data_IF_854118110447
#
_entry.id   IF_854118110447
#
_cell.length_a   1.000
_cell.length_b   1.000
_cell.length_c   1.000
_cell.angle_alpha   90.00
_cell.angle_beta   90.00
_cell.angle_gamma   90.00
#
_symmetry.space_group_name_H-M   'P 1'
#
loop_
_entity.id
_entity.type
_entity.pdbx_description
1 polymer ?
#
# COMPACT_ATOMS: atom_id res chain seq x y z
N UNK A 1 42.66 -9.51 -50.42
CA UNK A 1 41.96 -9.81 -51.76
C UNK A 1 40.74 -10.82 -51.01
N UNK A 2 39.81 -9.67 -50.67
CA UNK A 2 38.28 -10.11 -49.96
C UNK A 2 37.87 -10.95 -51.10
N UNK A 3 37.29 -12.20 -51.08
CA UNK A 3 36.64 -12.93 -52.34
C UNK A 3 34.56 -12.94 -51.58
N UNK A 4 33.76 -12.71 -52.23
CA UNK A 4 32.55 -12.50 -52.20
C UNK A 4 31.94 -13.61 -53.13
N UNK A 5 31.15 -14.17 -52.09
CA UNK A 5 30.33 -15.74 -52.73
C UNK A 5 28.76 -14.97 -52.08
N UNK A 6 27.91 -14.68 -53.86
CA UNK A 6 26.65 -15.02 -53.60
C UNK A 6 25.93 -15.93 -53.65
N UNK A 7 24.78 -16.78 -52.74
CA UNK A 7 24.35 -17.98 -52.68
C UNK A 7 22.77 -17.60 -52.70
N UNK A 8 22.09 -17.58 -53.72
CA UNK A 8 20.82 -17.75 -53.99
C UNK A 8 20.13 -18.68 -53.31
N UNK A 9 19.14 -18.30 -52.66
CA UNK A 9 17.91 -18.97 -51.98
C UNK A 9 16.49 -18.87 -52.35
N UNK A 10 16.04 -19.40 -53.18
CA UNK A 10 14.60 -18.88 -53.62
C UNK A 10 13.46 -19.50 -52.87
N UNK A 11 12.79 -18.63 -51.75
CA UNK A 11 11.69 -18.93 -51.05
C UNK A 11 10.56 -18.94 -52.08
N UNK A 12 9.45 -19.51 -51.49
CA UNK A 12 8.05 -20.13 -52.30
C UNK A 12 7.53 -18.74 -51.96
N UNK A 13 7.60 -17.43 -51.73
CA UNK A 13 6.55 -16.27 -51.47
C UNK A 13 7.45 -14.90 -51.71
N UNK A 14 7.36 -14.86 -53.17
CA UNK A 14 7.65 -13.35 -53.89
C UNK A 14 8.93 -12.64 -52.81
N UNK A 15 9.56 -12.73 -52.05
CA UNK A 15 10.07 -11.70 -51.06
C UNK A 15 11.79 -12.30 -51.14
N UNK A 16 12.37 -11.27 -52.20
CA UNK A 16 14.26 -11.55 -52.20
C UNK A 16 14.96 -10.94 -51.04
N UNK A 17 15.33 -12.12 -50.32
CA UNK A 17 16.67 -11.39 -49.33
C UNK A 17 17.69 -11.76 -49.27
N UNK A 18 18.44 -10.57 -49.36
CA UNK A 18 19.89 -10.65 -49.37
C UNK A 18 20.36 -11.05 -47.96
N UNK A 19 20.79 -12.14 -47.71
CA UNK A 19 22.19 -12.07 -46.74
C UNK A 19 23.81 -11.77 -46.84
N UNK A 20 24.31 -10.91 -46.40
CA UNK A 20 25.47 -10.54 -46.60
C UNK A 20 26.03 -10.85 -45.50
N UNK A 21 27.07 -12.03 -45.13
CA UNK A 21 27.97 -12.40 -43.44
C UNK A 21 29.39 -11.36 -43.78
N UNK A 22 29.37 -10.80 -42.96
CA UNK A 22 31.17 -10.04 -42.42
C UNK A 22 31.54 -10.86 -41.36
N UNK A 23 32.62 -11.43 -42.09
CA UNK A 23 33.27 -12.39 -40.82
C UNK A 23 34.32 -11.09 -40.64
N UNK A 24 34.55 -10.51 -39.33
CA UNK A 24 35.53 -9.39 -39.03
C UNK A 24 36.27 -10.47 -37.83
N UNK A 25 37.25 -10.61 -37.95
CA UNK A 25 38.19 -11.30 -36.73
C UNK A 25 38.98 -10.19 -35.95
N UNK A 26 38.82 -9.27 -35.79
CA UNK A 26 39.29 -8.20 -34.79
C UNK A 26 38.72 -7.07 -33.93
N UNK A 27 37.49 -7.04 -33.42
CA UNK A 27 37.02 -5.99 -32.52
C UNK A 27 35.90 -6.54 -32.06
N UNK A 28 35.87 -7.10 -30.62
CA UNK A 28 35.75 -7.48 -29.77
C UNK A 28 34.95 -6.18 -29.19
N UNK A 29 34.01 -5.83 -29.04
CA UNK A 29 32.69 -4.87 -28.40
C UNK A 29 32.66 -4.05 -29.22
N UNK A 30 31.05 -3.83 -29.22
CA UNK A 30 30.04 -2.50 -29.02
C UNK A 30 30.08 -2.29 -30.61
N UNK A 31 28.28 -2.52 -30.52
CA UNK A 31 27.70 -2.11 -31.62
C UNK A 31 26.33 -2.51 -31.71
N UNK A 32 25.63 -3.63 -30.73
CA UNK A 32 24.32 -3.60 -30.58
C UNK A 32 23.16 -2.52 -29.94
N UNK A 33 23.40 -1.77 -30.70
CA UNK A 33 22.06 -0.59 -30.33
C UNK A 33 21.85 0.33 -31.75
N UNK A 34 21.52 -0.61 -32.88
CA UNK A 34 21.38 -0.60 -34.04
C UNK A 34 20.06 -0.41 -35.07
N UNK A 35 19.42 -1.78 -34.10
CA UNK A 35 18.30 -2.19 -34.69
C UNK A 35 17.14 -2.15 -33.68
N UNK A 36 17.03 -0.68 -33.95
CA UNK A 36 15.63 -0.08 -32.78
C UNK A 36 15.61 1.25 -33.60
N UNK A 37 14.86 1.13 -34.79
CA UNK A 37 14.18 2.51 -34.74
C UNK A 37 15.02 3.33 -35.91
N UNK A 38 15.09 2.43 -37.17
CA UNK A 38 14.96 3.16 -38.85
C UNK A 38 15.00 2.14 -39.69
N UNK A 39 13.72 1.64 -40.06
CA UNK A 39 13.15 0.62 -41.52
C UNK A 39 11.80 0.44 -41.43
N UNK A 40 10.91 0.76 -42.60
CA UNK A 40 9.57 1.22 -42.40
C UNK A 40 8.77 0.38 -41.85
N UNK A 41 7.85 0.86 -41.42
CA UNK A 41 6.46 0.52 -41.70
C UNK A 41 6.00 -0.63 -41.21
N UNK A 42 6.40 -1.44 -40.08
CA UNK A 42 6.10 -2.69 -39.79
C UNK A 42 4.70 -1.85 -39.42
N UNK A 43 3.50 -2.59 -39.65
CA UNK A 43 1.74 -2.08 -39.54
C UNK A 43 1.95 -2.57 -38.13
N UNK A 44 0.82 -1.84 -37.11
CA UNK A 44 0.68 -1.51 -35.82
C UNK A 44 0.49 -3.05 -34.67
N UNK A 45 0.13 -3.99 -35.76
CA UNK A 45 0.13 -5.09 -35.38
C UNK A 45 1.32 -5.98 -35.27
N UNK A 46 2.16 -6.03 -36.19
CA UNK A 46 3.68 -6.19 -35.75
C UNK A 46 4.62 -6.21 -34.41
N UNK A 47 4.60 -4.68 -34.41
CA UNK A 47 4.66 -4.07 -33.28
C UNK A 47 4.34 -4.35 -31.92
N UNK A 48 3.15 -4.71 -31.73
CA UNK A 48 2.13 -5.45 -31.16
C UNK A 48 2.18 -6.88 -30.43
N UNK A 49 2.37 -7.52 -31.63
CA UNK A 49 2.80 -8.85 -31.76
C UNK A 49 4.23 -9.08 -30.77
N UNK A 50 5.31 -8.31 -31.55
CA UNK A 50 6.84 -8.33 -30.57
C UNK A 50 7.01 -7.48 -29.61
N UNK A 51 6.31 -6.38 -28.97
CA UNK A 51 6.11 -6.22 -27.53
C UNK A 51 5.56 -7.11 -26.44
N UNK A 52 4.32 -7.91 -27.05
CA UNK A 52 3.73 -9.32 -26.21
C UNK A 52 4.66 -10.27 -25.66
N UNK A 53 5.73 -10.59 -27.04
CA UNK A 53 6.12 -11.66 -27.02
C UNK A 53 7.71 -11.13 -25.75
N UNK A 54 8.06 -10.39 -26.31
CA UNK A 54 9.03 -9.60 -25.11
C UNK A 54 8.56 -9.29 -23.76
N UNK A 55 7.49 -9.19 -23.59
CA UNK A 55 7.05 -8.91 -21.85
C UNK A 55 6.78 -10.78 -21.45
N UNK A 56 6.51 -11.32 -22.10
CA UNK A 56 6.11 -12.79 -21.80
C UNK A 56 7.53 -13.25 -21.73
N UNK A 57 8.62 -13.06 -22.32
CA UNK A 57 10.26 -13.78 -22.16
C UNK A 57 10.67 -13.42 -20.85
N UNK A 58 10.65 -11.83 -20.47
CA UNK A 58 11.11 -11.45 -19.07
C UNK A 58 10.22 -11.94 -17.65
N UNK A 59 9.17 -12.03 -18.20
CA UNK A 59 8.30 -12.59 -17.50
C UNK A 59 8.57 -13.95 -16.73
N UNK A 60 8.90 -14.55 -17.69
CA UNK A 60 9.48 -16.03 -17.53
C UNK A 60 11.15 -16.07 -16.94
N UNK A 61 11.54 -15.01 -16.98
CA UNK A 61 13.38 -14.97 -16.45
C UNK A 61 12.92 -14.23 -15.02
N UNK A 62 11.60 -14.21 -14.28
CA UNK A 62 11.31 -13.43 -13.47
C UNK A 62 10.93 -14.84 -12.46
N UNK A 63 12.82 -15.41 -12.01
CA UNK A 63 12.63 -16.29 -11.40
C UNK A 63 12.37 -15.99 -9.46
N UNK A 64 11.14 -16.50 -9.04
CA UNK A 64 10.90 -16.16 -7.38
C UNK A 64 11.79 -16.47 -6.47
N UNK A 65 12.34 -17.90 -6.94
CA UNK A 65 13.13 -18.50 -5.81
C UNK A 65 14.51 -17.30 -5.42
N UNK A 66 15.20 -16.75 -6.36
CA UNK A 66 15.85 -15.66 -6.06
C UNK A 66 15.24 -14.38 -5.84
N UNK A 67 14.38 -13.81 -5.23
CA UNK A 67 14.00 -13.05 -4.41
C UNK A 67 14.88 -12.73 -3.39
N UNK A 68 15.23 -11.64 -3.19
CA UNK A 68 16.21 -11.35 -2.06
C UNK A 68 15.77 -10.20 -1.60
N UNK A 69 16.07 -9.54 -0.43
CA UNK A 69 15.84 -8.09 0.63
C UNK A 69 16.10 -7.26 -0.31
N UNK A 70 17.58 -7.15 -0.60
CA UNK A 70 18.27 -6.01 -1.58
C UNK A 70 17.61 -6.00 -2.71
N UNK A 71 16.31 -6.66 -3.09
CA UNK A 71 15.84 -5.94 -4.63
C UNK A 71 14.71 -5.76 -4.32
N UNK A 72 13.62 -5.90 -3.32
CA UNK A 72 12.30 -5.92 -2.30
C UNK A 72 11.90 -4.22 -2.82
N UNK A 73 10.30 -4.14 -3.20
CA UNK A 73 10.10 -2.71 -4.04
C UNK A 73 9.19 -2.87 -3.14
N UNK A 74 7.95 -1.86 -3.21
CA UNK A 74 6.58 -2.11 -2.82
C UNK A 74 5.87 -2.03 -4.14
N UNK A 75 5.17 -3.49 -4.06
CA UNK A 75 4.20 -3.80 -5.30
C UNK A 75 3.06 -3.98 -4.72
N UNK A 76 1.96 -2.98 -4.89
CA UNK A 76 0.93 -2.50 -4.13
C UNK A 76 -0.22 -3.03 -4.73
N UNK A 77 -1.56 -3.94 -3.80
CA UNK A 77 -3.02 -4.26 -4.25
C UNK A 77 -3.25 -3.51 -3.68
N UNK A 78 -4.50 -2.25 -4.00
CA UNK A 78 -5.15 -1.23 -3.90
C UNK A 78 -6.52 -1.78 -3.68
N UNK A 79 -7.01 -1.95 -2.75
CA UNK A 79 -8.38 -2.49 -2.75
C UNK A 79 -9.11 -1.74 -3.00
N UNK A 80 -10.27 -1.14 -3.94
CA UNK A 80 -11.10 0.64 -3.77
C UNK A 80 -12.24 -0.51 -3.55
N UNK A 81 -13.98 0.31 -3.08
CA UNK A 81 -14.79 0.31 -3.17
C UNK A 81 -15.52 0.60 -4.03
N UNK A 82 -15.28 2.28 -3.70
CA UNK A 82 -16.10 3.87 -4.71
C UNK A 82 -14.28 3.93 -5.15
N UNK A 83 -14.33 4.13 -6.32
CA UNK A 83 -12.96 4.88 -7.41
C UNK A 83 -13.13 6.52 -7.03
N UNK A 84 -14.32 7.50 -7.23
CA UNK A 84 -14.57 8.30 -6.75
C UNK A 84 -14.06 9.15 -5.45
N UNK A 85 -14.38 8.82 -4.53
CA UNK A 85 -14.33 8.87 -2.95
C UNK A 85 -12.77 8.61 -2.94
N UNK A 86 -12.21 7.66 -3.71
CA UNK A 86 -11.00 7.31 -3.11
C UNK A 86 -9.90 7.43 -3.93
N UNK A 87 -10.14 8.72 -4.94
CA UNK A 87 -9.07 9.10 -6.64
C UNK A 87 -8.02 9.47 -5.61
N UNK A 88 -8.07 10.58 -4.54
CA UNK A 88 -7.08 11.04 -3.44
C UNK A 88 -5.85 9.74 -3.34
N UNK A 89 -6.66 8.38 -2.82
CA UNK A 89 -5.93 7.83 -2.23
C UNK A 89 -5.24 6.58 -3.18
N UNK A 90 -6.02 6.71 -4.39
CA UNK A 90 -5.11 5.89 -6.08
C UNK A 90 -3.90 6.97 -6.45
N UNK A 91 -4.59 8.35 -6.63
CA UNK A 91 -3.20 9.00 -6.63
C UNK A 91 -1.70 8.89 -5.90
N UNK A 92 -2.40 8.83 -4.68
CA UNK A 92 -1.14 8.79 -3.38
C UNK A 92 -0.57 7.64 -3.54
N UNK A 93 -1.18 6.02 -3.82
CA UNK A 93 -0.80 5.26 -3.57
C UNK A 93 0.29 4.84 -4.99
N UNK A 94 0.04 5.94 -5.84
CA UNK A 94 0.90 5.75 -7.19
C UNK A 94 2.23 6.24 -6.75
N UNK A 95 2.02 7.34 -5.80
CA UNK A 95 3.91 7.80 -5.62
C UNK A 95 3.96 6.91 -4.75
N UNK A 96 3.33 6.31 -3.84
CA UNK A 96 3.95 5.38 -2.44
C UNK A 96 4.50 3.70 -3.47
N UNK A 97 4.15 3.77 -4.09
CA UNK A 97 4.57 2.46 -4.93
C UNK A 97 6.21 2.66 -6.14
N UNK A 98 6.19 4.09 -6.11
CA UNK A 98 7.37 4.66 -6.68
C UNK A 98 7.28 4.02 -8.73
N UNK A 99 8.48 2.89 -8.46
CA UNK A 99 8.71 2.36 -9.80
C UNK A 99 7.61 0.67 -9.25
N UNK A 100 7.44 0.30 -8.53
CA UNK A 100 6.78 -1.45 -8.29
C UNK A 100 5.24 -1.24 -9.25
N UNK A 101 4.97 -2.45 -8.90
CA UNK A 101 3.71 -2.83 -9.37
C UNK A 101 2.71 -2.06 -8.83
N UNK A 102 1.78 -1.81 -9.70
CA UNK A 102 0.68 -1.31 -9.01
C UNK A 102 -0.86 -1.62 -9.44
N UNK A 103 -2.04 -2.63 -8.72
CA UNK A 103 -2.74 -3.21 -9.28
C UNK A 103 -3.92 -2.47 -8.20
N UNK A 104 -5.23 -2.18 -9.03
CA UNK A 104 -6.50 -1.78 -8.61
C UNK A 104 -7.18 -2.77 -8.54
N UNK A 105 -7.47 -3.20 -7.25
CA UNK A 105 -8.80 -4.18 -7.19
C UNK A 105 -9.96 -3.84 -6.56
N UNK A 106 -10.86 -4.43 -7.36
CA UNK A 106 -12.29 -3.81 -7.07
C UNK A 106 -13.73 -5.04 -6.85
N UNK A 107 -14.13 -5.55 -5.96
CA UNK A 107 -15.22 -6.91 -6.09
C UNK A 107 -16.45 -6.31 -5.70
N UNK A 108 -17.07 -6.58 -6.65
CA UNK A 108 -18.68 -6.84 -7.27
C UNK A 108 -19.18 -7.63 -6.47
N UNK A 109 -20.34 -6.95 -5.50
CA UNK A 109 -21.21 -7.77 -4.74
C UNK A 109 -22.49 -8.13 -5.88
N UNK A 110 -22.31 -9.41 -6.42
CA UNK A 110 -22.79 -9.98 -7.48
C UNK A 110 -23.13 -11.37 -7.58
N UNK A 111 -24.30 -11.78 -7.70
CA UNK A 111 -24.01 -13.67 -8.35
C UNK A 111 -24.11 -13.71 -9.95
N UNK A 112 -23.10 -14.22 -10.11
CA UNK A 112 -22.65 -14.68 -11.58
C UNK A 112 -24.20 -15.65 -12.59
N UNK A 113 -25.08 -16.13 -11.60
CA UNK A 113 -25.74 -17.20 -11.87
C UNK A 113 -27.10 -16.54 -12.24
N UNK A 114 -27.50 -15.23 -11.55
CA UNK A 114 -28.82 -14.43 -11.94
C UNK A 114 -28.40 -13.61 -13.16
N UNK A 115 -26.44 -13.16 -13.45
CA UNK A 115 -26.97 -12.14 -14.58
C UNK A 115 -26.98 -12.98 -15.74
N UNK A 116 -27.25 -12.26 -16.97
CA UNK A 116 -27.35 -12.26 -18.27
C UNK A 116 -26.33 -12.66 -19.05
N UNK A 117 -24.66 -11.71 -18.51
CA UNK A 117 -23.44 -11.66 -19.37
C UNK A 117 -22.31 -11.36 -18.18
N UNK A 118 -21.44 -11.66 -17.56
CA UNK A 118 -20.70 -10.73 -16.93
C UNK A 118 -20.46 -9.62 -16.98
N UNK A 119 -20.88 -9.02 -16.25
CA UNK A 119 -21.04 -7.47 -15.69
C UNK A 119 -19.45 -6.93 -15.71
N UNK A 120 -18.40 -7.62 -15.59
CA UNK A 120 -16.74 -6.92 -14.99
C UNK A 120 -16.18 -6.55 -16.56
N UNK A 121 -17.10 -7.13 -17.49
CA UNK A 121 -16.02 -6.54 -18.91
C UNK A 121 -16.51 -4.58 -19.17
N UNK A 122 -17.80 -4.52 -18.86
CA UNK A 122 -18.13 -3.29 -18.61
C UNK A 122 -17.24 -2.33 -18.18
N UNK A 123 -17.32 -3.12 -16.44
CA UNK A 123 -16.82 -1.89 -15.58
C UNK A 123 -15.07 -2.57 -16.28
N UNK A 124 -14.45 -3.19 -16.22
CA UNK A 124 -13.11 -3.57 -16.66
C UNK A 124 -12.83 -2.00 -17.73
N UNK A 125 -13.46 -1.65 -18.60
CA UNK A 125 -13.10 -0.45 -19.39
C UNK A 125 -13.32 1.02 -18.82
N UNK A 126 -14.49 0.89 -17.94
CA UNK A 126 -14.44 2.03 -17.11
C UNK A 126 -13.46 2.51 -16.12
N UNK A 127 -13.26 1.66 -15.31
CA UNK A 127 -11.89 1.58 -14.70
C UNK A 127 -10.41 1.81 -15.36
N UNK A 128 -10.27 1.29 -16.43
CA UNK A 128 -9.29 1.68 -17.47
C UNK A 128 -9.63 3.32 -17.84
N UNK A 129 -10.68 3.84 -18.26
CA UNK A 129 -10.89 5.20 -18.61
C UNK A 129 -10.21 6.30 -17.43
N UNK A 130 -10.73 5.95 -16.11
CA UNK A 130 -10.06 6.25 -14.95
C UNK A 130 -8.97 6.52 -14.87
N UNK A 131 -8.11 4.90 -15.01
CA UNK A 131 -6.70 5.23 -15.01
C UNK A 131 -5.58 6.04 -15.78
N UNK A 132 -7.04 6.03 -17.34
CA UNK A 132 -6.05 6.88 -18.12
C UNK A 132 -6.17 8.11 -17.63
N UNK A 133 -7.31 8.65 -17.40
CA UNK A 133 -7.42 10.40 -16.73
C UNK A 133 -6.84 10.63 -15.43
N UNK A 134 -6.57 9.85 -14.89
CA UNK A 134 -5.91 9.98 -13.45
C UNK A 134 -4.16 10.01 -13.90
N UNK A 135 -3.94 9.36 -15.29
CA UNK A 135 -2.64 8.96 -15.67
C UNK A 135 -1.71 8.25 -14.57
N UNK A 136 -2.29 7.41 -14.39
CA UNK A 136 -1.39 6.44 -13.51
C UNK A 136 -1.16 5.22 -14.22
N UNK A 137 0.10 4.38 -13.61
CA UNK A 137 0.40 3.35 -14.19
C UNK A 137 -0.04 2.04 -13.42
N UNK A 138 -1.49 1.65 -13.77
CA UNK A 138 -2.01 0.70 -12.79
C UNK A 138 -2.31 0.05 -13.82
N UNK A 139 -2.80 -1.88 -13.21
CA UNK A 139 -3.57 -2.61 -13.61
C UNK A 139 -4.66 -2.36 -13.08
N UNK A 140 -5.79 -2.94 -13.58
CA UNK A 140 -7.18 -3.41 -12.87
C UNK A 140 -7.33 -4.84 -12.80
N UNK A 141 -7.70 -5.57 -12.00
CA UNK A 141 -8.46 -6.49 -11.15
C UNK A 141 -9.46 -6.55 -10.99
N UNK A 142 -10.32 -6.33 -11.13
CA UNK A 142 -12.18 -7.02 -10.89
C UNK A 142 -12.20 -8.57 -10.74
N UNK A 143 -13.29 -8.32 -10.01
CA UNK A 143 -13.96 -10.00 -9.23
C UNK A 143 -15.25 -9.70 -8.29
N UNK A 144 -15.85 -11.14 -8.95
CA UNK A 144 -17.60 -11.25 -8.52
C UNK A 144 -17.59 -12.23 -7.20
N UNK A 145 -17.98 -11.37 -6.40
CA UNK A 145 -18.22 -12.25 -5.29
C UNK A 145 -19.25 -12.29 -4.53
N UNK A 146 -20.16 -13.18 -3.55
CA UNK A 146 -21.07 -12.82 -3.21
C UNK A 146 -20.80 -12.47 -1.66
N UNK A 147 -19.39 -12.29 -1.12
CA UNK A 147 -19.14 -11.62 0.29
C UNK A 147 -17.66 -10.88 -0.36
N UNK A 148 -17.57 -9.39 0.05
CA UNK A 148 -16.48 -8.63 0.55
C UNK A 148 -14.73 -9.49 0.86
N UNK A 149 -14.82 -10.06 1.57
CA UNK A 149 -14.24 -10.90 2.15
C UNK A 149 -13.58 -11.98 1.14
N UNK A 150 -14.53 -12.55 0.21
CA UNK A 150 -14.40 -13.87 -0.43
C UNK A 150 -13.45 -13.73 -1.65
N UNK A 151 -14.01 -12.19 -2.12
CA UNK A 151 -13.98 -11.49 -3.33
C UNK A 151 -12.57 -11.23 -2.95
N UNK A 152 -12.04 -9.96 -1.81
CA UNK A 152 -10.77 -9.91 -1.63
C UNK A 152 -9.52 -11.15 -1.60
N UNK A 153 -9.86 -12.09 -0.87
CA UNK A 153 -9.16 -13.33 -0.66
C UNK A 153 -8.48 -13.94 -2.10
N UNK A 154 -9.56 -13.99 -2.77
CA UNK A 154 -9.61 -14.12 -4.32
C UNK A 154 -8.55 -13.48 -5.01
N UNK A 155 -8.50 -12.15 -5.10
CA UNK A 155 -7.79 -10.75 -5.68
C UNK A 155 -5.84 -11.42 -4.54
N UNK A 156 -6.36 -11.43 -3.49
CA UNK A 156 -5.22 -11.34 -2.61
C UNK A 156 -4.46 -12.75 -3.22
N UNK A 157 -5.10 -14.15 -3.68
CA UNK A 157 -4.14 -15.52 -3.99
C UNK A 157 -4.13 -15.10 -5.43
N UNK A 158 -4.55 -14.69 -6.33
CA UNK A 158 -4.59 -14.93 -7.98
C UNK A 158 -4.32 -12.88 -8.44
N UNK A 159 -4.09 -12.47 -7.74
CA UNK A 159 -3.89 -11.34 -8.32
C UNK A 159 -1.95 -11.22 -8.61
N UNK A 160 -1.40 -10.84 -9.79
CA UNK A 160 0.14 -10.72 -10.41
C UNK A 160 0.29 -11.94 -11.09
N UNK A 161 1.06 -12.16 -12.03
CA UNK A 161 1.48 -13.03 -12.66
C UNK A 161 3.11 -13.54 -12.56
N UNK A 162 3.37 -15.22 -12.14
CA UNK A 162 4.86 -15.45 -12.14
C UNK A 162 5.23 -14.69 -10.61
N UNK A 163 6.52 -14.30 -10.98
CA UNK A 163 6.98 -12.86 -9.79
C UNK A 163 6.62 -11.83 -9.82
N UNK A 164 5.92 -11.39 -10.42
CA UNK A 164 5.05 -10.00 -11.09
C UNK A 164 3.86 -9.59 -9.92
N UNK A 165 3.84 -9.93 -8.77
CA UNK A 165 2.77 -10.46 -7.27
C UNK A 165 2.99 -8.95 -6.53
N UNK A 166 1.66 -8.43 -5.89
CA UNK A 166 1.51 -7.17 -4.99
C UNK A 166 2.19 -8.38 -3.64
N UNK A 167 2.69 -7.47 -3.13
CA UNK A 167 3.54 -7.79 -1.54
C UNK A 167 3.13 -6.88 -0.47
N UNK A 168 2.03 -5.83 -1.02
CA UNK A 168 1.68 -4.75 -0.45
C UNK A 168 0.33 -4.71 -0.75
N UNK A 169 -0.59 -4.73 0.31
CA UNK A 169 -2.34 -4.42 0.25
C UNK A 169 -2.68 -3.02 0.88
N UNK A 170 -3.12 -2.26 0.15
CA UNK A 170 -3.78 -1.03 0.88
C UNK A 170 -5.24 -0.97 0.97
N UNK A 171 -5.78 -0.64 1.98
CA UNK A 171 -7.27 -0.63 2.17
C UNK A 171 -7.46 0.30 2.43
N UNK A 172 -8.81 0.97 2.35
CA UNK A 172 -9.32 2.62 3.04
C UNK A 172 -10.00 1.97 4.04
N UNK A 173 -9.53 2.96 5.27
CA UNK A 173 -10.61 2.83 6.38
C UNK A 173 -11.58 2.56 7.04
N UNK A 174 -12.64 1.49 7.70
CA UNK A 174 -13.76 1.36 7.61
C UNK A 174 -14.57 2.32 8.32
N UNK A 175 -15.61 2.93 7.67
CA UNK A 175 -15.85 3.88 7.94
C UNK A 175 -17.54 3.66 8.02
N UNK A 176 -18.57 3.92 9.26
CA UNK A 176 -19.13 2.71 9.50
C UNK A 176 -20.39 4.32 9.22
N UNK A 177 -20.18 5.44 8.47
CA UNK A 177 -21.07 6.33 7.77
C UNK A 177 -20.78 6.39 6.08
N UNK A 178 -21.90 6.33 5.64
CA UNK A 178 -22.05 6.27 4.17
C UNK A 178 -20.83 7.44 3.94
N UNK A 179 -20.39 7.58 2.52
CA UNK A 179 -19.54 8.76 1.80
C UNK A 179 -20.49 9.68 1.39
N UNK A 180 -20.27 11.06 2.13
CA UNK A 180 -20.93 12.02 1.70
C UNK A 180 -21.19 12.13 -0.64
N UNK A 181 -20.34 11.48 -0.69
CA UNK A 181 -20.78 11.51 -2.32
C UNK A 181 -21.92 10.55 -2.74
N UNK A 182 -22.45 9.79 -1.75
CA UNK A 182 -23.80 9.09 -2.11
C UNK A 182 -25.11 10.21 -1.83
N UNK A 183 -25.04 10.84 -0.90
CA UNK A 183 -25.94 12.17 -0.67
C UNK A 183 -25.87 13.10 -1.76
N UNK A 184 -24.41 13.60 -2.28
CA UNK A 184 -24.22 14.46 -3.49
C UNK A 184 -24.89 13.63 -4.85
N UNK A 185 -25.37 12.30 -5.22
CA UNK A 185 -25.28 11.63 -6.18
C UNK A 185 -26.78 12.13 -6.31
N UNK A 186 -27.62 11.87 -5.29
CA UNK A 186 -28.85 12.13 -5.08
C UNK A 186 -29.51 13.38 -5.18
N UNK A 187 -28.74 14.67 -4.85
CA UNK A 187 -28.63 15.79 -4.78
C UNK A 187 -28.20 16.36 -6.45
N UNK A 188 -27.36 15.81 -6.84
CA UNK A 188 -27.09 16.27 -8.58
C UNK A 188 -28.31 15.61 -9.19
N UNK A 189 -28.83 14.57 -9.55
CA UNK A 189 -29.38 13.80 -9.92
C UNK A 189 -30.94 14.60 -10.07
N UNK A 190 -31.17 15.66 -8.86
CA UNK A 190 -32.70 16.25 -9.34
C UNK A 190 -32.68 17.95 -9.55
N UNK A 191 -31.04 18.09 -9.60
CA UNK A 191 -30.14 19.31 -10.28
C UNK A 191 -29.57 19.12 -12.27
N UNK A 192 -30.62 18.10 -12.74
CA UNK A 192 -30.33 17.70 -14.09
C UNK A 192 -28.93 18.25 -14.33
N UNK A 193 -27.59 18.07 -13.93
CA UNK A 193 -26.24 18.18 -14.45
C UNK A 193 -25.52 16.79 -14.23
N UNK A 194 -25.53 16.71 -15.89
CA UNK A 194 -24.97 15.48 -16.10
C UNK A 194 -23.41 15.48 -16.34
N UNK A 195 -22.79 14.87 -15.14
CA UNK A 195 -21.40 14.45 -15.09
C UNK A 195 -21.08 13.40 -16.21
N UNK A 196 -19.85 13.83 -16.96
CA UNK A 196 -19.42 12.45 -17.94
C UNK A 196 -19.66 10.59 -17.34
N UNK A 197 -19.43 10.90 -16.17
CA UNK A 197 -19.21 9.42 -15.46
C UNK A 197 -20.66 9.25 -14.39
N UNK A 198 -21.54 9.03 -15.45
CA UNK A 198 -22.61 7.95 -14.87
C UNK A 198 -22.41 6.92 -14.10
N UNK A 199 -22.17 6.93 -12.96
CA UNK A 199 -22.38 5.77 -12.51
C UNK A 199 -23.87 5.57 -12.00
N UNK A 200 -24.38 5.08 -12.90
CA UNK A 200 -25.98 3.59 -12.57
C UNK A 200 -25.52 3.05 -11.58
N UNK A 201 -26.07 3.29 -10.27
CA UNK A 201 -25.90 2.52 -9.26
C UNK A 201 -26.88 1.07 -10.40
N UNK A 202 -26.36 0.39 -10.89
CA UNK A 202 -27.18 -0.82 -11.57
C UNK A 202 -28.05 -1.52 -10.72
N UNK A 203 -29.08 -1.47 -9.81
CA UNK A 203 -30.03 -2.61 -9.89
C UNK A 203 -29.39 -3.36 -8.61
N UNK A 204 -29.72 -2.91 -7.24
CA UNK A 204 -30.76 -3.59 -6.24
C UNK A 204 -28.99 -4.23 -5.10
N UNK A 205 -29.49 -3.55 -4.14
CA UNK A 205 -28.82 -3.85 -2.83
C UNK A 205 -27.59 -2.80 -2.63
N UNK A 206 -27.49 -2.10 -1.40
CA UNK A 206 -26.43 -1.32 -1.29
C UNK A 206 -25.58 -2.30 -0.57
N UNK A 207 -24.50 -1.92 -1.08
CA UNK A 207 -23.17 -3.23 -1.01
C UNK A 207 -22.93 -2.76 0.49
N UNK A 208 -22.78 -1.29 0.94
CA UNK A 208 -22.55 -0.77 2.46
C UNK A 208 -23.46 -1.60 3.39
N UNK A 209 -24.39 -2.27 3.33
CA UNK A 209 -25.21 -2.53 4.34
C UNK A 209 -25.12 -4.01 4.77
N UNK A 210 -24.27 -4.66 3.92
CA UNK A 210 -24.03 -5.97 4.55
C UNK A 210 -22.37 -6.24 4.53
N UNK A 211 -21.13 -5.50 4.59
CA UNK A 211 -20.11 -5.28 5.10
C UNK A 211 -19.76 -4.59 6.35
N UNK A 212 -19.50 -5.95 6.90
CA UNK A 212 -19.47 -5.76 8.53
C UNK A 212 -18.03 -5.36 8.80
N UNK A 213 -17.94 -5.13 9.95
CA UNK A 213 -16.83 -4.29 10.89
C UNK A 213 -15.71 -5.86 11.00
N UNK A 214 -16.33 -6.63 11.28
CA UNK A 214 -15.50 -7.96 11.72
C UNK A 214 -14.73 -8.53 10.31
N UNK A 215 -15.81 -8.32 9.29
CA UNK A 215 -15.27 -8.91 7.82
C UNK A 215 -13.82 -8.60 7.19
N UNK A 216 -14.17 -7.04 7.58
CA UNK A 216 -12.59 -5.80 7.75
C UNK A 216 -11.85 -6.48 8.29
N UNK A 217 -11.73 -6.44 9.29
CA UNK A 217 -10.61 -7.14 10.49
C UNK A 217 -10.26 -8.66 9.77
N UNK A 218 -11.24 -9.24 9.78
CA UNK A 218 -10.70 -10.65 8.96
C UNK A 218 -10.00 -10.43 7.56
N UNK A 219 -10.18 -9.43 6.28
CA UNK A 219 -9.20 -9.15 5.69
C UNK A 219 -8.18 -8.90 5.81
N UNK A 220 -7.93 -8.10 6.92
CA UNK A 220 -6.60 -7.72 7.66
C UNK A 220 -5.71 -8.53 7.88
N UNK A 221 -6.12 -9.71 9.05
CA UNK A 221 -6.19 -11.01 9.21
C UNK A 221 -5.43 -12.04 8.33
N UNK A 222 -6.35 -12.22 7.18
CA UNK A 222 -6.01 -13.21 5.92
C UNK A 222 -4.90 -12.91 5.44
N UNK A 223 -5.28 -11.19 4.97
CA UNK A 223 -3.42 -10.61 4.06
C UNK A 223 -2.35 -11.04 5.14
N UNK A 224 -2.30 -10.63 6.45
CA UNK A 224 -1.48 -11.11 7.22
C UNK A 224 -0.83 -12.55 7.04
N UNK A 225 -2.03 -13.12 6.97
CA UNK A 225 -1.86 -14.96 6.90
C UNK A 225 -1.05 -15.43 5.36
N UNK A 226 -1.14 -14.35 4.61
CA UNK A 226 -0.98 -14.89 3.30
C UNK A 226 0.34 -13.46 3.41
N UNK A 227 1.23 -13.30 3.98
CA UNK A 227 2.38 -12.71 4.19
C UNK A 227 2.32 -11.47 3.30
N UNK A 228 1.51 -11.05 3.17
CA UNK A 228 0.96 -9.62 2.82
C UNK A 228 1.95 -8.71 3.70
N UNK A 229 2.33 -7.17 3.73
CA UNK A 229 1.93 -6.45 4.28
C UNK A 229 1.03 -5.52 3.68
N UNK A 230 0.20 -4.97 5.43
CA UNK A 230 -0.75 -4.28 5.00
C UNK A 230 -1.29 -2.77 5.71
N UNK A 231 -1.47 -2.02 4.94
CA UNK A 231 -1.90 -0.39 5.19
C UNK A 231 -3.26 -0.38 4.97
N UNK A 232 -3.41 0.48 6.00
CA UNK A 232 -4.82 0.99 6.00
C UNK A 232 -4.88 2.71 5.84
N UNK A 233 -5.69 3.09 4.68
CA UNK A 233 -5.48 4.82 4.39
C UNK A 233 -6.55 5.10 5.45
N UNK A 234 -6.53 6.23 6.10
CA UNK A 234 -7.77 7.22 6.94
C UNK A 234 -7.73 8.34 6.26
N UNK A 235 -8.97 9.41 6.19
CA UNK A 235 -9.36 10.40 6.17
C UNK A 235 -8.17 10.80 4.41
N UNK A 236 -8.43 10.03 3.37
CA UNK A 236 -7.03 10.53 2.25
C UNK A 236 -8.89 11.63 1.23
N UNK A 237 -9.24 11.06 1.53
CA UNK A 237 -10.68 12.33 1.22
C UNK A 237 -10.26 13.95 1.42
N UNK A 238 -9.80 14.03 2.80
CA UNK A 238 -9.40 15.67 2.64
C UNK A 238 -7.88 15.71 2.09
N UNK A 239 -7.33 14.39 1.52
CA UNK A 239 -5.75 14.82 1.06
C UNK A 239 -5.92 15.56 -0.03
N UNK A 240 -4.70 16.43 -0.18
CA UNK A 240 -4.95 17.67 -1.39
C UNK A 240 -3.54 17.49 -2.35
N UNK A 241 -3.15 17.06 -3.03
CA UNK A 241 -2.21 16.66 -3.85
C UNK A 241 -1.58 17.77 -3.83
N UNK A 242 -1.93 18.90 -4.24
CA UNK A 242 -1.63 20.59 -4.91
C UNK A 242 -0.58 20.89 -3.48
N UNK A 243 -1.57 21.04 -2.63
CA UNK A 243 -0.40 21.17 -1.19
C UNK A 243 1.07 20.89 -1.07
N UNK A 244 1.04 19.41 -1.71
CA UNK A 244 2.26 18.85 -1.43
C UNK A 244 3.55 19.22 -2.86
N UNK A 245 2.89 19.53 -3.22
CA UNK A 245 3.80 20.03 -4.96
C UNK A 245 4.02 21.23 -5.21
N UNK A 246 3.41 22.42 -5.12
CA UNK A 246 4.03 23.31 -5.09
C UNK A 246 3.30 24.90 -4.01
N UNK A 247 3.37 24.91 -3.43
CA UNK A 247 3.60 26.14 -2.50
C UNK A 247 4.49 26.69 -2.23
N UNK A 248 4.82 27.81 -2.84
CA UNK A 248 6.46 27.81 -2.25
C UNK A 248 6.37 29.04 -0.85
N UNK A 249 6.86 28.52 -0.49
CA UNK A 249 6.94 28.89 1.04
C UNK A 249 6.93 28.45 1.92
N UNK A 250 6.05 26.86 1.84
CA UNK A 250 5.44 26.35 2.73
C UNK A 250 6.13 24.71 3.04
N UNK A 251 7.16 24.40 4.36
CA UNK A 251 7.61 23.12 4.61
C UNK A 251 6.46 21.75 4.33
N UNK A 252 6.57 21.10 4.10
CA UNK A 252 6.35 19.91 4.16
C UNK A 252 6.60 18.67 4.85
N UNK A 253 5.68 18.33 6.18
CA UNK A 253 6.51 17.43 6.89
C UNK A 253 5.70 16.23 6.52
N UNK A 254 6.01 14.82 7.10
CA UNK A 254 5.86 13.39 7.36
C UNK A 254 6.59 13.27 8.49
N UNK A 255 5.16 12.53 9.23
CA UNK A 255 5.38 12.41 10.50
C UNK A 255 5.47 11.04 10.45
N UNK A 256 6.34 10.15 11.92
CA UNK A 256 6.44 8.44 11.41
C UNK A 256 6.55 8.37 13.32
N UNK A 257 5.80 7.07 13.58
CA UNK A 257 5.74 6.36 15.05
C UNK A 257 5.91 5.55 14.87
N UNK A 258 7.08 4.68 14.53
CA UNK A 258 7.23 3.28 14.76
C UNK A 258 7.46 2.35 15.91
N UNK A 259 6.44 3.07 16.75
CA UNK A 259 6.10 2.33 17.93
C UNK A 259 5.19 1.89 17.70
N UNK A 260 4.98 0.44 18.16
CA UNK A 260 3.23 -0.20 18.99
C UNK A 260 2.88 0.21 19.76
N UNK A 261 1.55 1.14 19.48
CA UNK A 261 1.20 2.19 20.78
C UNK A 261 0.24 1.43 21.15
N UNK A 262 -0.28 0.12 20.73
CA UNK A 262 -0.97 -0.27 21.33
C UNK A 262 -0.77 -1.90 22.25
N UNK A 263 0.53 -2.13 22.52
CA UNK A 263 1.44 -2.56 23.27
C UNK A 263 2.44 -1.77 23.96
N UNK A 264 2.25 -0.95 25.27
CA UNK A 264 3.28 -0.34 25.93
C UNK A 264 4.03 -1.02 26.04
N UNK A 265 4.48 -2.98 26.39
CA UNK A 265 4.81 -3.43 27.48
C UNK A 265 5.56 -4.22 26.41
N UNK A 266 5.58 -3.90 25.36
CA UNK A 266 6.48 -4.74 24.20
C UNK A 266 7.34 -3.46 23.37
N UNK A 267 7.74 -2.14 23.83
CA UNK A 267 7.89 -0.97 23.02
C UNK A 267 10.04 -1.36 22.58
N UNK A 268 9.41 -2.17 21.13
CA UNK A 268 10.76 -2.17 20.54
C UNK A 268 10.97 -1.20 19.42
N UNK A 269 11.44 -0.39 19.31
CA UNK A 269 11.62 0.18 17.95
C UNK A 269 12.01 -0.07 16.37
N UNK A 270 12.87 -1.36 17.26
CA UNK A 270 13.71 -2.29 16.16
C UNK A 270 12.75 -3.20 15.49
N UNK A 271 12.06 -3.20 14.98
CA UNK A 271 10.80 -4.94 14.30
C UNK A 271 11.04 -4.77 12.75
N UNK A 272 10.59 -5.61 12.25
CA UNK A 272 10.18 -5.84 10.83
C UNK A 272 9.01 -5.17 10.55
N UNK A 273 8.19 -4.81 11.68
CA UNK A 273 6.89 -3.59 10.88
C UNK A 273 7.40 -2.37 10.89
N UNK A 274 8.24 -2.01 11.93
CA UNK A 274 8.87 -0.50 12.27
C UNK A 274 9.74 -0.04 11.19
N UNK A 275 10.70 -1.68 10.46
CA UNK A 275 11.67 -1.37 9.25
C UNK A 275 10.58 -0.90 8.08
N UNK A 276 10.09 -1.70 7.73
CA UNK A 276 8.65 -1.70 6.98
C UNK A 276 8.29 -0.18 7.20
N UNK A 277 7.64 0.08 7.78
CA UNK A 277 7.16 1.54 7.99
C UNK A 277 8.13 2.70 7.51
N UNK A 278 9.32 2.89 8.34
CA UNK A 278 10.83 3.38 7.86
C UNK A 278 11.01 3.33 6.25
N UNK A 279 11.15 2.29 6.05
CA UNK A 279 10.85 2.39 4.05
C UNK A 279 9.87 3.13 3.48
N UNK A 280 8.42 2.69 4.13
CA UNK A 280 7.61 2.99 2.91
C UNK A 280 7.44 4.32 3.42
N UNK A 281 7.99 5.39 4.25
CA UNK A 281 8.70 7.10 4.47
C UNK A 281 9.57 7.13 4.01
N UNK A 282 10.42 6.43 3.76
CA UNK A 282 12.00 6.72 2.59
C UNK A 282 11.78 6.40 1.28
N UNK A 283 11.02 5.55 0.72
CA UNK A 283 10.11 5.15 -0.56
C UNK A 283 9.31 6.51 -1.45
N UNK A 284 8.57 7.15 0.09
CA UNK A 284 7.54 7.74 -0.30
C UNK A 284 8.90 9.69 -0.65
N UNK A 285 9.62 9.70 0.48
CA UNK A 285 10.35 10.89 0.05
C UNK A 285 11.52 11.19 -1.39
N UNK A 286 11.78 9.73 -2.11
CA UNK A 286 12.32 9.35 -2.92
C UNK A 286 11.67 10.21 -4.25
N UNK A 287 10.43 10.00 -4.11
CA UNK A 287 9.23 10.74 -5.09
C UNK A 287 9.56 12.02 -5.22
N UNK A 288 9.62 12.72 -6.96
CA UNK A 288 10.21 14.09 -6.75
C UNK A 288 9.19 14.96 -6.31
N UNK A 289 7.82 14.61 -6.41
CA UNK A 289 7.00 15.67 -5.40
C UNK A 289 7.00 15.32 -4.04
N UNK A 290 7.40 14.48 -3.00
CA UNK A 290 7.38 14.24 -1.98
C UNK A 290 8.95 14.76 -1.54
N UNK A 291 10.16 15.11 -2.20
CA UNK A 291 11.31 15.13 -1.51
C UNK A 291 12.21 15.69 -1.33
N UNK A 292 11.26 17.12 -1.08
CA UNK A 292 11.40 18.40 -0.38
C UNK A 292 10.68 18.45 1.15
N UNK A 293 9.97 17.61 1.37
CA UNK A 293 8.97 16.91 2.82
C UNK A 293 10.20 16.75 3.35
N UNK A 294 10.27 17.51 4.67
CA UNK A 294 11.23 16.82 6.30
C UNK A 294 10.43 15.74 6.58
N UNK A 295 10.88 14.40 7.23
CA UNK A 295 10.34 13.17 7.98
C UNK A 295 10.76 13.51 9.73
N UNK A 296 9.88 13.34 9.98
CA UNK A 296 9.70 13.23 11.63
C UNK A 296 9.69 12.18 11.76
N UNK A 297 10.74 11.58 12.64
CA UNK A 297 10.33 10.30 13.57
C UNK A 297 9.89 10.81 15.14
N UNK A 298 9.07 9.97 15.37
CA UNK A 298 8.68 9.87 17.16
C UNK A 298 9.40 8.95 18.28
N UNK A 299 10.45 9.42 19.19
CA UNK A 299 10.33 8.02 19.74
C UNK A 299 9.88 8.37 20.67
N UNK A 300 8.92 7.80 21.48
CA UNK A 300 8.23 7.60 22.55
C UNK A 300 9.35 7.06 23.78
N UNK A 301 10.09 7.80 25.12
CA UNK A 301 10.79 7.30 26.09
C UNK A 301 9.93 7.19 27.36
N UNK A 302 10.08 5.95 28.32
CA UNK A 302 10.30 6.06 29.40
C UNK A 302 11.07 7.10 30.45
N UNK A 303 10.88 7.34 31.14
CA UNK A 303 11.81 8.01 32.19
C UNK A 303 12.98 7.36 32.89
N UNK A 304 12.43 6.06 32.81
CA UNK A 304 13.38 5.15 34.08
C UNK A 304 14.21 4.52 32.67
N UNK A 305 13.82 4.08 31.34
CA UNK A 305 14.98 3.48 30.18
C UNK A 305 15.70 4.27 30.12
N UNK A 306 16.89 4.02 29.79
CA UNK A 306 18.39 5.03 29.32
C UNK A 306 17.81 5.35 27.72
N UNK A 307 17.61 7.01 28.03
CA UNK A 307 16.69 7.72 27.02
C UNK A 307 18.14 7.88 25.86
N UNK A 308 19.08 7.79 26.25
CA UNK A 308 20.23 7.79 25.17
C UNK A 308 20.60 6.86 24.72
N UNK A 309 20.24 5.71 25.12
CA UNK A 309 20.87 4.14 24.48
C UNK A 309 19.79 4.12 23.48
N UNK A 310 18.37 4.00 23.59
CA UNK A 310 17.69 3.65 22.44
C UNK A 310 17.55 4.80 21.27
N UNK A 311 18.28 5.98 21.56
CA UNK A 311 18.37 7.25 20.50
C UNK A 311 19.38 7.14 19.77
N UNK A 312 20.49 6.93 20.54
CA UNK A 312 21.93 6.42 19.74
C UNK A 312 21.99 4.96 18.63
N UNK A 313 20.92 3.92 19.24
CA UNK A 313 21.09 3.06 18.18
C UNK A 313 19.89 3.51 17.07
N UNK A 314 18.54 3.88 17.38
CA UNK A 314 17.93 4.62 16.21
C UNK A 314 19.04 5.67 15.03
N UNK A 315 19.20 6.41 15.63
CA UNK A 315 20.30 7.20 14.73
C UNK A 315 21.00 6.40 13.79
N UNK A 316 21.74 5.74 14.75
CA UNK A 316 23.09 4.42 13.53
C UNK A 316 22.01 3.65 13.13
N UNK A 317 20.71 3.32 13.23
CA UNK A 317 20.24 2.44 12.06
C UNK A 317 19.51 3.62 11.07
N UNK A 318 18.93 4.77 10.98
CA UNK A 318 18.81 5.73 10.03
C UNK A 318 20.09 6.36 9.27
N UNK A 319 21.40 6.39 10.12
CA UNK A 319 22.68 6.26 8.86
C UNK A 319 22.95 5.59 8.36
N UNK A 320 22.80 3.82 8.73
CA UNK A 320 23.09 2.73 7.86
C UNK A 320 22.22 3.15 6.76
N UNK A 321 20.65 2.87 7.20
CA UNK A 321 19.84 3.03 5.86
C UNK A 321 19.61 4.06 4.89
N UNK A 322 20.43 4.97 5.16
CA UNK A 322 20.34 6.30 5.05
C UNK A 322 19.75 7.42 4.31
N UNK A 323 18.43 7.00 5.66
CA UNK A 323 17.35 7.97 5.92
C UNK A 323 17.47 9.27 6.41
N UNK A 324 17.05 10.33 6.19
CA UNK A 324 17.62 11.67 6.63
C UNK A 324 16.07 12.11 6.98
N UNK A 325 15.85 11.80 8.49
CA UNK A 325 14.68 12.16 9.89
C UNK A 325 15.27 13.17 10.69
N UNK A 326 14.50 13.55 11.08
CA UNK A 326 14.85 14.32 12.22
C UNK A 326 13.86 13.60 13.79
N UNK A 327 14.67 13.12 14.73
CA UNK A 327 14.10 12.89 15.84
C UNK A 327 14.06 13.59 16.80
N UNK A 328 12.04 13.30 17.07
CA UNK A 328 11.93 14.11 17.99
C UNK A 328 11.41 12.97 19.36
N UNK A 329 11.76 12.99 20.48
CA UNK A 329 11.87 12.83 21.73
C UNK A 329 9.94 13.16 22.23
N UNK A 330 9.48 12.15 22.69
CA UNK A 330 8.43 12.47 23.43
C UNK A 330 8.37 11.40 24.28
N UNK A 331 8.06 12.44 26.17
CA UNK A 331 7.81 11.43 26.98
C UNK A 331 6.54 11.27 27.22
N UNK A 332 5.92 9.74 27.50
CA UNK A 332 4.51 9.08 27.43
C UNK A 332 4.50 8.68 28.81
N UNK A 333 5.64 8.62 29.82
CA UNK A 333 5.51 8.19 31.09
C UNK A 333 3.59 8.65 31.84
N UNK A 334 3.10 9.16 31.67
CA UNK A 334 1.84 9.80 32.10
C UNK A 334 0.63 8.98 31.56
N UNK A 335 1.13 8.92 30.30
CA UNK A 335 0.63 8.21 29.31
C UNK A 335 0.34 6.40 29.37
N UNK A 336 1.74 6.12 29.78
CA UNK A 336 1.55 4.36 30.16
C UNK A 336 1.17 3.88 31.28
N UNK A 337 1.12 5.28 32.57
CA UNK A 337 0.80 5.27 33.75
C UNK A 337 -0.73 4.73 33.51
N UNK A 338 -1.79 5.21 32.50
CA UNK A 338 -2.86 5.37 32.89
C UNK A 338 -3.01 3.55 32.03
N UNK A 339 -2.45 2.76 31.32
CA UNK A 339 -2.28 1.13 31.27
C UNK A 339 -2.06 0.83 32.34
N UNK A 340 -1.01 0.67 33.48
CA UNK A 340 -0.74 -0.02 34.62
C UNK A 340 -1.53 0.48 35.65
N UNK A 341 -2.11 1.61 36.04
CA UNK A 341 -2.90 2.25 37.33
C UNK A 341 -4.37 1.29 37.09
N UNK A 342 -4.86 0.75 35.99
CA UNK A 342 -6.08 -0.34 35.75
C UNK A 342 -5.73 -1.73 36.21
N UNK A 343 -5.09 -2.27 35.35
CA UNK A 343 -4.31 -3.64 35.38
C UNK A 343 -4.02 -4.00 37.32
N UNK A 344 -3.69 -2.99 38.02
CA UNK A 344 -3.52 -3.00 39.61
C UNK A 344 -5.18 -3.12 40.23
N UNK A 345 -5.59 -2.34 39.96
CA UNK A 345 -7.50 -2.20 40.38
C UNK A 345 -8.34 -3.61 39.98
N UNK A 346 -7.75 -3.86 38.87
CA UNK A 346 -8.82 -5.64 38.12
C UNK A 346 -8.00 -6.96 39.08
N UNK A 347 -6.94 -7.20 39.33
CA UNK A 347 -6.15 -8.06 39.84
C UNK A 347 -6.71 -8.38 41.72
N UNK A 348 -7.05 -7.49 42.01
CA UNK A 348 -7.20 -7.16 43.65
C UNK A 348 -8.56 -7.76 44.06
N UNK A 349 -9.46 -7.99 42.44
CA UNK A 349 -11.11 -8.46 43.08
C UNK A 349 -10.93 -10.25 42.49
N UNK A 350 -9.93 -10.55 42.09
CA UNK A 350 -9.99 -11.78 41.22
C UNK A 350 -9.13 -13.27 42.91
N UNK A 351 -9.70 -13.52 43.39
CA UNK A 351 -8.65 -14.22 44.26
C UNK A 351 -8.42 -15.56 43.68
N UNK A 352 -7.27 -16.08 43.66
CA UNK A 352 -7.14 -17.63 43.36
C UNK A 352 -6.86 -18.14 41.74
N UNK A 353 -5.74 -17.73 41.23
CA UNK A 353 -5.18 -18.99 41.03
C UNK A 353 -3.41 -18.69 39.85
N UNK A 354 -2.66 -18.86 40.70
CA UNK A 354 -1.19 -18.53 39.94
C UNK A 354 -0.96 -20.01 38.66
N UNK A 355 -1.66 -19.38 37.76
CA UNK A 355 -1.16 -20.56 36.26
C UNK A 355 -0.26 -19.85 35.45
N UNK A 356 0.89 -19.47 34.94
CA UNK A 356 1.48 -18.98 33.60
C UNK A 356 1.29 -18.86 32.06
N UNK A 357 -0.06 -18.50 32.28
CA UNK A 357 -0.68 -18.32 31.04
C UNK A 357 -1.45 -16.75 30.68
N UNK A 358 0.05 -15.61 30.53
CA UNK A 358 -0.60 -14.16 30.11
C UNK A 358 -1.57 -14.63 28.82
N UNK A 359 -2.51 -14.58 29.09
CA UNK A 359 -3.73 -14.07 27.80
C UNK A 359 -3.10 -12.81 27.10
N UNK A 360 -3.22 -13.27 26.11
CA UNK A 360 -2.99 -11.77 24.94
C UNK A 360 -3.72 -10.34 25.45
N UNK A 361 -2.67 -9.16 26.20
CA UNK A 361 -2.62 -8.11 26.56
C UNK A 361 -3.52 -7.29 25.71
N UNK A 362 -3.27 -7.27 24.73
CA UNK A 362 -3.84 -6.24 23.33
C UNK A 362 -5.20 -6.21 23.71
N UNK A 363 -6.07 -7.11 24.30
CA UNK A 363 -7.41 -7.09 24.66
C UNK A 363 -7.93 -5.93 26.01
N UNK A 364 -7.00 -5.93 26.87
CA UNK A 364 -7.40 -4.88 28.20
C UNK A 364 -6.80 -3.57 28.06
N UNK A 365 -7.17 -2.87 26.96
CA UNK A 365 -6.54 -1.67 26.76
C UNK A 365 -7.58 -0.48 27.23
N UNK A 366 -7.35 0.33 28.04
CA UNK A 366 -8.65 1.13 28.24
C UNK A 366 -8.84 2.46 27.35
N UNK A 367 -9.78 2.76 27.19
CA UNK A 367 -10.55 4.00 26.54
C UNK A 367 -9.17 5.13 27.09
N UNK A 368 -9.24 5.39 28.17
CA UNK A 368 -8.77 6.60 28.58
C UNK A 368 -7.26 6.45 27.70
N UNK A 369 -6.98 5.99 27.97
CA UNK A 369 -5.23 5.44 27.53
C UNK A 369 -5.69 5.41 25.92
N UNK A 370 -5.92 4.96 25.22
CA UNK A 370 -6.06 5.56 23.59
C UNK A 370 -6.35 6.79 23.55
N UNK A 371 -7.27 7.44 24.06
CA UNK A 371 -7.64 8.83 24.14
C UNK A 371 -6.29 9.73 24.71
N UNK A 372 -5.88 9.26 25.16
CA UNK A 372 -4.25 9.91 26.07
C UNK A 372 -3.30 9.75 25.04
N UNK A 373 -3.25 8.55 23.82
CA UNK A 373 -2.36 8.56 23.20
C UNK A 373 -2.72 9.03 21.70
N UNK A 374 -4.07 9.45 21.60
CA UNK A 374 -4.35 10.38 20.32
C UNK A 374 -4.44 11.43 20.64
N UNK A 375 -4.40 12.26 21.81
CA UNK A 375 -4.10 13.50 22.58
C UNK A 375 -3.01 13.83 22.58
N UNK A 376 -1.59 13.09 22.74
CA UNK A 376 -0.57 12.60 22.81
C UNK A 376 0.15 13.58 20.96
N UNK A 377 -0.48 12.72 20.13
CA UNK A 377 0.03 12.45 19.02
C UNK A 377 -0.61 13.43 17.98
N UNK A 378 -1.88 14.41 18.48
CA UNK A 378 -2.39 15.58 18.53
C UNK A 378 -1.38 16.71 18.90
N UNK A 379 -1.36 16.82 19.91
CA UNK A 379 -0.04 17.89 20.70
C UNK A 379 0.95 17.76 20.16
N UNK A 380 1.16 16.93 19.35
CA UNK A 380 2.74 17.43 18.76
C UNK A 380 2.76 17.89 17.92
N UNK A 381 3.42 19.11 17.37
CA UNK A 381 3.68 20.12 16.60
C UNK A 381 2.81 20.90 15.84
N UNK A 382 1.36 21.51 17.21
CA UNK A 382 -0.32 21.66 16.59
C UNK A 382 -0.08 22.91 15.14
N UNK A 383 0.83 23.87 15.52
CA UNK A 383 0.86 24.73 14.11
C UNK A 383 1.73 24.49 13.46
N UNK A 384 2.10 23.16 12.69
CA UNK A 384 2.83 22.76 11.53
C UNK A 384 2.43 21.60 11.57
N UNK A 385 1.04 21.21 10.88
CA UNK A 385 0.94 19.95 10.73
C UNK A 385 1.12 18.94 9.58
N UNK A 386 1.43 17.97 9.83
CA UNK A 386 2.02 17.14 9.21
C UNK A 386 1.22 16.99 7.37
N UNK A 387 1.58 16.45 6.00
CA UNK A 387 0.50 16.29 5.21
C UNK A 387 0.45 14.68 5.11
N UNK A 388 1.15 14.15 5.90
CA UNK A 388 0.74 12.62 6.20
C UNK A 388 1.12 11.67 7.27
N UNK A 389 0.84 11.45 8.43
CA UNK A 389 1.47 10.80 9.27
C UNK A 389 1.37 8.55 8.88
N UNK A 390 2.52 8.75 9.28
CA UNK A 390 3.07 7.04 9.50
C UNK A 390 2.80 6.60 10.78
N UNK A 391 1.48 5.35 10.79
CA UNK A 391 1.29 5.12 12.11
C UNK A 391 1.64 3.27 12.11
N UNK A 392 2.32 2.67 13.28
CA UNK A 392 2.43 1.45 13.22
C UNK A 392 0.90 0.77 13.46
N UNK A 393 0.38 -0.22 12.84
CA UNK A 393 -0.78 -1.02 12.60
C UNK A 393 -0.26 -2.37 13.66
N UNK A 394 -0.82 -2.68 14.81
CA UNK A 394 -0.60 -3.96 14.98
C UNK A 394 -1.33 -5.22 14.68
N UNK A 395 -0.81 -6.28 14.78
CA UNK A 395 -1.42 -7.87 14.09
C UNK A 395 -2.57 -7.72 14.83
N UNK A 396 -4.12 -8.21 13.92
CA UNK A 396 -4.98 -8.72 14.85
C UNK A 396 -5.02 -9.75 15.46
N UNK A 397 -5.74 -9.83 16.76
CA UNK A 397 -5.41 -10.83 17.84
C UNK A 397 -5.96 -12.04 16.89
N UNK A 398 -5.11 -12.94 17.49
CA UNK A 398 -6.09 -14.53 17.11
C UNK A 398 -7.59 -15.11 17.23
N UNK A 399 -7.74 -14.14 18.16
CA UNK A 399 -9.08 -14.60 18.41
C UNK A 399 -10.37 -13.65 17.83
N UNK A 400 -11.34 -14.18 17.25
CA UNK A 400 -11.98 -13.46 15.70
C UNK A 400 -13.21 -12.96 16.57
N UNK A 401 -13.31 -13.10 17.92
CA UNK A 401 -14.75 -12.71 18.44
C UNK A 401 -14.20 -11.38 18.92
N UNK A 402 -13.20 -10.88 18.91
CA UNK A 402 -12.65 -9.90 19.64
C UNK A 402 -12.30 -8.39 18.48
N UNK A 403 -12.66 -9.40 17.04
CA UNK A 403 -12.15 -8.48 16.14
C UNK A 403 -12.93 -6.72 16.25
N UNK A 404 -14.12 -6.94 17.11
CA UNK A 404 -14.73 -5.19 16.42
C UNK A 404 -13.86 -4.42 17.74
N UNK A 405 -13.82 -4.77 18.46
CA UNK A 405 -12.31 -3.93 20.07
C UNK A 405 -11.58 -3.57 19.17
N UNK A 406 -10.63 -4.73 18.54
CA UNK A 406 -9.56 -4.24 17.94
C UNK A 406 -9.66 -3.26 16.75
N UNK A 407 -10.75 -2.90 16.23
CA UNK A 407 -11.06 -2.11 15.05
C UNK A 407 -11.17 -1.01 16.09
N UNK A 408 -12.13 -0.89 16.79
CA UNK A 408 -12.53 0.18 17.60
C UNK A 408 -11.01 1.02 18.33
N UNK A 409 -10.50 0.33 18.72
CA UNK A 409 -8.64 0.98 19.28
C UNK A 409 -8.20 1.56 18.39
N UNK A 410 -8.04 0.85 17.38
CA UNK A 410 -7.31 1.28 16.22
C UNK A 410 -8.07 2.82 15.99
N UNK A 411 -9.42 2.62 15.87
CA UNK A 411 -10.20 3.95 15.33
C UNK A 411 -10.11 4.87 16.57
N UNK A 412 -10.34 4.85 17.74
CA UNK A 412 -9.86 5.68 18.63
C UNK A 412 -8.32 6.23 18.85
N UNK A 413 -7.20 5.59 18.09
CA UNK A 413 -6.20 5.99 18.20
C UNK A 413 -5.98 7.08 17.09
N UNK A 414 -6.84 6.33 15.87
CA UNK A 414 -6.41 6.82 14.49
C UNK A 414 -7.53 8.19 14.64
N UNK A 415 -7.77 8.66 14.81
CA UNK A 415 -8.97 9.62 15.05
C UNK A 415 -8.39 11.18 15.03
N UNK A 416 -9.32 11.95 13.98
CA UNK A 416 -8.61 13.15 13.52
C UNK A 416 -7.32 13.81 13.80
N UNK A 417 -6.79 12.69 12.78
CA UNK A 417 -5.00 13.04 12.92
C UNK A 417 -5.19 13.23 10.89
N UNK A 418 -6.01 13.59 10.71
CA UNK A 418 -6.25 13.83 9.22
C UNK A 418 -5.59 12.62 8.54
N UNK A 419 -4.76 12.98 6.87
CA UNK A 419 -4.17 11.73 6.51
C UNK A 419 -3.43 11.04 6.95
N UNK A 420 -3.69 9.86 7.06
CA UNK A 420 -3.11 8.47 8.19
C UNK A 420 -3.12 7.38 7.19
N UNK A 421 -1.68 6.66 7.41
CA UNK A 421 -1.64 5.43 6.83
C UNK A 421 -0.89 4.83 8.06
N UNK A 422 -1.98 3.38 8.15
CA UNK A 422 -1.60 2.51 9.88
C UNK A 422 -0.60 1.20 8.71
N UNK A 423 0.58 0.62 9.19
CA UNK A 423 1.20 0.49 8.19
C UNK A 423 1.58 -0.68 9.36
N UNK A 424 1.61 -2.18 8.34
CA UNK A 424 1.90 -3.60 9.66
C UNK A 424 2.53 -4.01 8.30
N UNK A 425 4.08 -4.67 8.80
CA UNK A 425 4.91 -5.18 8.10
C UNK A 425 4.88 -6.62 8.93
N UNK A 426 5.14 -7.69 7.66
CA UNK A 426 5.40 -9.08 7.72
C UNK A 426 6.43 -9.56 7.28
N UNK A 427 7.52 -9.27 6.27
CA UNK A 427 8.22 -9.36 5.43
C UNK A 427 9.54 -8.48 5.64
N UNK A 428 10.43 -8.57 5.68
CA UNK A 428 12.00 -7.95 5.88
C UNK A 428 12.27 -7.31 4.91
N UNK A 429 12.27 -5.88 5.20
CA UNK A 429 12.53 -5.20 3.75
C UNK A 429 13.60 -4.31 4.13
N UNK A 430 15.09 -4.66 4.85
CA UNK A 430 16.37 -4.34 4.51
C UNK A 430 16.87 -5.41 4.91
N UNK A 431 17.96 -5.78 4.50
CA UNK A 431 18.98 -6.54 4.78
C UNK A 431 20.17 -5.68 5.74
N UNK A 432 20.28 -6.03 6.78
CA UNK A 432 21.56 -5.19 7.62
C UNK A 432 22.98 -6.30 7.62
N UNK A 433 22.84 -7.88 6.76
CA UNK A 433 23.52 -8.63 6.69
C UNK A 433 24.30 -7.68 5.71
N UNK A 434 25.49 -7.51 5.72
CA UNK A 434 26.02 -7.22 4.53
C UNK A 434 27.12 -8.23 3.82
#
# INVERSE_FOLDING_TARGET
>A
MDVCYHVLVLGSAGSICWETKYHCSNCNNFLLAGVCCSGPCLSGLGMGISSKLQVRKYLLMLDVRKDHVKFWRPQILLLVSNPRSHQNLITFANDLKKSGLFVLGHVSLEELDVLPSDPLQTQTDFWLKLVDELNIKAFVNLTLSDSVRYGAQQLLFITGLGGMRPNTVIMGFYTRSTPDDLLRNELEVDQGRTSPFRYTSTGRKQATENFSPWEYVAIISDSIKMSKNVVLARYFSEFDRTRVCSVKGKETYIDVWPLNLLRPDSATYVNTCSLFLLQMACVLNMVRSWKKAKLRLYLCVESDSGLRGQEIKLKQLLKELRIKASIYTVMWDEVVALHWHKQVTENSDSSGESYLNFPNNSIRISSDYLQAVNQMILGQNPNVPPAVRFLYLPRPPADTSVYNRFLYQVEMISRNLGPTLLIHGVTPVTSTEL
#
